data_IF_376254791050
#
_entry.id   IF_376254791050
#
_cell.length_a   1.000
_cell.length_b   1.000
_cell.length_c   1.000
_cell.angle_alpha   90.00
_cell.angle_beta   90.00
_cell.angle_gamma   90.00
#
_symmetry.space_group_name_H-M   'P 1'
#
loop_
_entity.id
_entity.type
_entity.pdbx_description
1 polymer ?
#
# COMPACT_ATOMS: atom_id res chain seq x y z
N UNK A 1 -5.44 2.66 -14.65
CA UNK A 1 -4.89 1.77 -13.40
C UNK A 1 -4.26 2.94 -12.43
N UNK A 2 -4.84 2.58 -11.22
CA UNK A 2 -4.75 3.40 -10.14
C UNK A 2 -3.78 2.21 -9.51
N UNK A 3 -2.57 3.13 -8.77
CA UNK A 3 -1.45 2.63 -8.44
C UNK A 3 -1.57 2.87 -6.73
N UNK A 4 -1.67 2.29 -5.77
CA UNK A 4 -2.05 2.74 -4.15
C UNK A 4 -0.67 2.42 -3.37
N UNK A 5 0.06 3.63 -2.43
CA UNK A 5 0.90 3.18 -2.25
C UNK A 5 1.02 3.47 -0.73
N UNK A 6 1.60 2.62 0.16
CA UNK A 6 1.29 2.61 1.98
C UNK A 6 2.85 2.47 2.16
N UNK A 7 3.58 3.68 3.24
CA UNK A 7 4.33 3.27 4.18
C UNK A 7 3.60 2.95 5.35
N UNK A 8 4.27 2.03 6.35
CA UNK A 8 3.78 1.60 7.96
C UNK A 8 5.14 2.10 8.69
N UNK A 9 5.08 2.27 9.60
CA UNK A 9 5.93 2.25 10.92
C UNK A 9 5.01 1.01 12.07
N UNK A 10 6.14 -0.04 11.95
CA UNK A 10 5.49 -1.20 13.05
C UNK A 10 5.67 -0.58 14.19
N UNK A 11 5.02 -0.95 15.56
CA UNK A 11 5.38 -1.28 16.90
C UNK A 11 6.64 -1.90 17.05
N UNK A 12 7.52 -2.37 18.28
CA UNK A 12 8.45 -3.12 18.59
C UNK A 12 7.88 -4.25 19.34
N UNK A 13 6.69 -4.31 19.66
CA UNK A 13 6.67 -5.53 20.12
C UNK A 13 6.36 -6.73 18.70
N UNK A 14 6.40 -7.81 18.40
CA UNK A 14 6.20 -8.88 17.50
C UNK A 14 6.93 -8.47 16.11
N UNK A 15 7.30 -7.34 15.90
CA UNK A 15 7.62 -6.33 14.74
C UNK A 15 8.10 -7.46 13.53
N UNK A 16 9.08 -8.62 13.67
CA UNK A 16 9.54 -8.78 12.50
C UNK A 16 8.18 -10.27 12.16
N UNK A 17 7.64 -10.79 13.38
CA UNK A 17 6.40 -11.79 13.02
C UNK A 17 5.52 -10.71 11.93
N UNK A 18 5.35 -9.80 12.98
CA UNK A 18 3.90 -8.91 12.28
C UNK A 18 4.01 -8.82 10.98
N UNK A 19 5.37 -7.91 10.84
CA UNK A 19 5.62 -7.95 9.78
C UNK A 19 5.78 -9.17 8.31
N UNK A 20 5.82 -10.54 8.56
CA UNK A 20 5.59 -11.34 7.61
C UNK A 20 4.23 -11.43 7.47
N UNK A 21 3.27 -11.47 8.48
CA UNK A 21 1.89 -11.77 8.61
C UNK A 21 1.24 -10.66 7.65
N UNK A 22 1.71 -9.81 7.75
CA UNK A 22 1.27 -8.27 6.90
C UNK A 22 1.54 -8.50 5.59
N UNK A 23 2.48 -9.34 5.36
CA UNK A 23 2.80 -9.24 3.88
C UNK A 23 2.31 -10.28 3.27
N UNK A 24 1.45 -11.82 4.03
CA UNK A 24 1.39 -13.01 3.66
C UNK A 24 -0.57 -12.32 3.28
N UNK A 25 -1.33 -11.38 4.27
CA UNK A 25 -2.54 -11.02 4.52
C UNK A 25 -2.71 -10.42 3.23
N UNK A 26 -1.81 -9.33 2.74
CA UNK A 26 -2.20 -8.60 2.14
C UNK A 26 -2.10 -8.68 0.65
N UNK A 27 -0.89 -9.37 0.44
CA UNK A 27 -0.71 -10.65 -0.89
C UNK A 27 -1.63 -11.60 -1.19
N UNK A 28 -2.40 -11.76 -0.13
CA UNK A 28 -3.30 -13.15 -0.31
C UNK A 28 -4.60 -12.66 -0.95
N UNK A 29 -4.78 -10.74 -0.73
CA UNK A 29 -6.00 -10.26 -1.76
C UNK A 29 -6.03 -10.65 -3.07
N UNK A 30 -4.71 -10.51 -3.93
CA UNK A 30 -4.95 -10.50 -4.89
C UNK A 30 -5.89 -12.02 -5.65
N UNK A 31 -6.67 -11.82 -6.43
CA UNK A 31 -7.41 -12.97 -6.76
C UNK A 31 -9.01 -13.23 -6.19
N UNK A 32 -8.74 -12.31 -5.01
CA UNK A 32 -9.86 -12.28 -3.93
C UNK A 32 -10.64 -10.74 -4.04
N UNK A 33 -10.30 -10.10 -4.28
CA UNK A 33 -10.54 -8.77 -4.15
C UNK A 33 -10.71 -8.47 -5.77
N UNK A 34 -11.91 -7.62 -6.32
CA UNK A 34 -12.31 -7.70 -7.28
C UNK A 34 -11.31 -6.25 -8.24
N UNK A 35 -10.82 -6.12 -8.96
CA UNK A 35 -9.87 -5.39 -9.04
C UNK A 35 -8.71 -5.30 -9.14
N UNK A 36 -8.06 -5.73 -7.76
CA UNK A 36 -7.15 -6.01 -7.19
C UNK A 36 -5.97 -6.65 -8.21
N UNK A 37 -5.36 -5.95 -9.03
CA UNK A 37 -4.11 -6.61 -9.82
C UNK A 37 -2.53 -7.32 -9.25
N UNK A 38 -2.58 -6.07 -8.43
CA UNK A 38 -1.38 -6.35 -7.91
C UNK A 38 -0.97 -5.87 -6.43
N UNK A 39 -0.20 -6.98 -5.00
CA UNK A 39 -0.20 -5.96 -4.41
C UNK A 39 1.24 -7.08 -3.46
N UNK A 40 2.45 -6.00 -3.48
CA UNK A 40 3.12 -6.30 -2.79
C UNK A 40 3.67 -6.00 -1.81
N UNK A 41 4.16 -6.07 -0.80
CA UNK A 41 4.91 -5.83 0.63
C UNK A 41 6.33 -5.76 0.77
N UNK A 42 7.19 -4.93 1.02
CA UNK A 42 8.36 -4.71 0.63
C UNK A 42 8.82 -4.66 2.21
N UNK A 43 10.19 -4.51 2.90
CA UNK A 43 10.50 -3.92 3.83
C UNK A 43 11.52 -3.03 3.79
N UNK A 44 11.57 -2.03 4.27
CA UNK A 44 12.48 -1.00 3.96
C UNK A 44 13.66 -1.40 4.02
N UNK A 45 14.95 -1.45 3.32
CA UNK A 45 16.09 -1.60 3.50
C UNK A 45 16.90 -0.22 4.10
N UNK A 46 16.53 0.73 4.23
CA UNK A 46 16.83 1.57 5.03
C UNK A 46 16.62 1.75 6.51
N UNK A 47 17.48 2.14 7.46
CA UNK A 47 16.31 2.42 8.75
C UNK A 47 16.04 3.67 9.11
N UNK A 48 14.93 4.28 8.90
CA UNK A 48 14.09 5.24 8.54
C UNK A 48 12.81 5.17 9.19
N UNK A 49 12.28 6.13 9.02
CA UNK A 49 10.85 6.08 10.11
C UNK A 49 9.80 5.49 9.47
N UNK A 50 9.97 4.38 8.72
CA UNK A 50 8.92 3.98 7.90
C UNK A 50 9.79 2.41 7.89
N UNK A 51 8.65 1.00 8.33
CA UNK A 51 8.99 -0.34 7.84
C UNK A 51 9.20 -1.08 7.16
N UNK A 52 7.78 -0.91 6.75
CA UNK A 52 7.45 -1.37 5.24
C UNK A 52 6.57 -0.77 4.45
N UNK A 53 6.24 -1.16 3.21
CA UNK A 53 5.80 -0.32 2.01
C UNK A 53 4.93 -1.19 1.42
N UNK A 54 3.34 -1.34 0.93
CA UNK A 54 2.52 -1.39 0.24
C UNK A 54 2.48 -0.74 -1.29
N UNK A 55 2.75 -1.47 -1.92
CA UNK A 55 2.37 -1.58 -3.94
C UNK A 55 1.39 -2.26 -3.98
N UNK A 56 0.22 -1.28 -4.60
CA UNK A 56 -0.89 -2.18 -5.13
C UNK A 56 -1.36 -1.42 -5.99
N UNK A 57 -2.02 -1.96 -7.29
CA UNK A 57 -2.36 -2.06 -8.43
C UNK A 57 -3.68 -2.26 -8.57
N UNK A 58 -4.90 -1.31 -8.81
CA UNK A 58 -6.48 -1.55 -9.11
C UNK A 58 -6.48 -1.13 -10.34
N UNK A 59 -7.31 -1.98 -10.99
CA UNK A 59 -8.15 -1.70 -12.57
C UNK A 59 -8.64 -0.25 -12.78
N UNK A 60 -9.05 0.17 -11.80
CA UNK A 60 -9.33 2.19 -11.69
C UNK A 60 -9.71 2.42 -10.15
N UNK A 61 -10.56 3.65 -10.31
CA UNK A 61 -10.10 4.57 -8.63
C UNK A 61 -11.98 3.67 -7.95
N UNK A 62 -12.97 3.37 -8.72
CA UNK A 62 -13.58 2.91 -8.33
C UNK A 62 -13.62 1.21 -7.44
N UNK A 63 -12.70 0.64 -8.73
CA UNK A 63 -11.80 -0.52 -8.00
C UNK A 63 -11.26 -0.12 -6.51
N UNK A 64 -10.11 0.69 -5.99
CA UNK A 64 -9.69 0.88 -5.36
C UNK A 64 -10.61 1.33 -4.17
N UNK A 65 -11.77 1.93 -4.29
CA UNK A 65 -12.87 3.08 -3.42
C UNK A 65 -13.47 1.02 -3.01
N UNK A 66 -14.00 0.85 -3.61
CA UNK A 66 -14.49 -0.60 -3.22
C UNK A 66 -14.07 -1.96 -2.33
N UNK A 67 -12.32 -1.68 -2.72
CA UNK A 67 -11.15 -2.70 -2.00
C UNK A 67 -11.13 -1.87 -0.58
N UNK A 68 -11.44 -0.39 -0.36
CA UNK A 68 -11.50 -0.11 1.35
C UNK A 68 -12.69 -0.65 1.91
N UNK A 69 -13.87 -0.97 1.33
CA UNK A 69 -14.82 -1.56 2.36
C UNK A 69 -15.16 -2.98 2.07
N UNK A 70 -14.39 -3.74 1.32
CA UNK A 70 -14.02 -5.25 0.80
C UNK A 70 -13.99 -5.90 2.37
N UNK A 71 -14.89 -6.68 2.67
CA UNK A 71 -14.79 -7.42 3.95
C UNK A 71 -13.24 -8.02 4.15
N UNK A 72 -13.07 -8.96 2.89
CA UNK A 72 -11.34 -9.54 3.10
C UNK A 72 -10.28 -8.75 2.79
N UNK A 73 -10.58 -7.64 2.89
CA UNK A 73 -9.19 -6.54 3.11
C UNK A 73 -9.50 -5.99 4.60
N UNK A 74 -11.08 -5.68 4.96
CA UNK A 74 -11.14 -5.04 6.30
C UNK A 74 -10.54 -5.70 7.42
N UNK A 75 -10.69 -7.54 7.54
CA UNK A 75 -10.44 -8.56 7.90
C UNK A 75 -8.80 -8.25 7.90
N UNK A 76 -8.21 -8.22 6.87
CA UNK A 76 -6.85 -7.95 6.42
C UNK A 76 -6.00 -6.50 7.34
N UNK A 77 -6.56 -5.34 6.93
CA UNK A 77 -6.50 -4.10 7.75
C UNK A 77 -6.77 -3.79 9.21
N UNK A 78 -7.72 -5.00 9.87
CA UNK A 78 -7.76 -5.01 11.39
C UNK A 78 -5.97 -5.46 11.88
N UNK A 79 -5.97 -6.21 11.55
CA UNK A 79 -4.64 -6.81 11.49
C UNK A 79 -3.29 -5.79 11.88
N UNK A 80 -3.38 -4.92 10.62
CA UNK A 80 -2.56 -4.24 10.08
C UNK A 80 -2.36 -2.74 11.05
N UNK A 81 -3.78 -2.51 11.51
CA UNK A 81 -3.92 -1.03 12.37
C UNK A 81 -3.24 -1.30 13.63
N UNK A 82 -3.71 -2.97 14.52
CA UNK A 82 -3.13 -3.19 15.64
C UNK A 82 -1.56 -3.29 15.45
N UNK A 83 -0.86 -3.61 14.26
CA UNK A 83 0.40 -3.82 14.80
C UNK A 83 1.64 -2.56 14.34
N UNK A 84 0.75 -1.30 13.91
CA UNK A 84 1.35 -0.02 13.36
C UNK A 84 1.16 0.96 14.10
N UNK A 85 2.14 1.53 14.74
CA UNK A 85 2.41 3.00 14.70
C UNK A 85 2.31 4.13 14.09
N UNK A 86 2.55 4.53 12.98
CA UNK A 86 2.66 5.57 11.87
C UNK A 86 2.11 4.87 10.95
N UNK A 87 1.77 5.40 9.46
CA UNK A 87 0.86 5.52 8.39
C UNK A 87 0.75 6.65 7.46
N UNK A 88 1.59 6.16 6.39
CA UNK A 88 1.40 7.46 5.32
C UNK A 88 0.94 6.96 4.00
N UNK A 89 0.15 7.36 2.89
CA UNK A 89 -0.01 6.73 1.55
C UNK A 89 -0.59 8.19 0.50
N UNK A 90 -0.09 7.42 -0.58
CA UNK A 90 -0.32 8.31 -1.59
C UNK A 90 -0.82 7.30 -2.88
N UNK A 91 -2.09 7.96 -3.88
CA UNK A 91 -2.85 7.32 -4.90
C UNK A 91 -2.52 7.53 -5.32
N UNK A 92 -2.48 7.27 -7.56
CA UNK A 92 -2.13 7.84 -8.53
C UNK A 92 -2.53 7.30 -9.68
N UNK A 93 -3.11 7.88 -10.57
CA UNK A 93 -3.28 7.28 -11.49
C UNK A 93 -2.19 7.17 -12.60
N UNK A 94 -1.84 5.98 -13.28
CA UNK A 94 -0.95 5.60 -13.83
C UNK A 94 -0.46 6.53 -15.22
N UNK A 95 -1.80 6.72 -15.47
CA UNK A 95 -2.10 7.19 -16.99
C UNK A 95 -1.76 8.77 -16.86
N UNK A 96 -1.71 9.57 -15.80
CA UNK A 96 -1.63 10.73 -15.58
C UNK A 96 -0.66 11.31 -16.68
N UNK A 97 -1.00 12.40 -17.46
CA UNK A 97 0.09 13.35 -18.10
C UNK A 97 0.22 14.31 -17.50
N UNK A 98 1.82 15.00 -17.36
CA UNK A 98 2.74 15.70 -16.94
C UNK A 98 2.69 17.05 -18.10
N UNK A 99 2.29 16.77 -19.02
CA UNK A 99 2.68 17.69 -19.89
C UNK A 99 2.46 18.82 -19.87
N UNK A 100 1.88 19.56 -19.01
CA UNK A 100 1.69 21.08 -18.57
C UNK A 100 2.99 21.38 -17.38
N UNK A 101 4.00 20.50 -16.87
CA UNK A 101 4.80 21.04 -15.91
C UNK A 101 5.90 21.84 -16.89
N UNK A 102 6.35 22.91 -15.31
CA UNK A 102 7.13 23.98 -15.77
C UNK A 102 8.54 22.76 -16.50
N UNK A 103 9.35 23.58 -17.71
CA UNK A 103 10.49 22.69 -18.16
C UNK A 103 11.53 22.94 -17.29
N UNK A 104 11.92 23.37 -16.43
CA UNK A 104 13.00 23.43 -15.15
C UNK A 104 12.44 22.62 -14.08
N UNK A 105 11.74 21.03 -14.15
CA UNK A 105 11.41 20.73 -13.32
C UNK A 105 12.98 19.44 -13.12
N UNK A 106 13.78 20.30 -12.41
CA UNK A 106 15.16 19.45 -11.89
C UNK A 106 15.20 18.87 -10.38
N UNK A 107 14.35 19.27 -9.89
CA UNK A 107 13.87 18.63 -8.65
C UNK A 107 14.11 17.02 -7.87
N UNK A 108 13.91 16.32 -9.40
CA UNK A 108 14.14 15.02 -9.28
C UNK A 108 15.14 14.20 -8.39
#
# INVERSE_FOLDING_TARGET
>A
MVTHIVFWKLKEENKEKNAAIIKEKLEALVGVVPGLIKAEVGRNLIQDAYDLCLVSQFTDQEALESYRVNPDHQKAAAFVRASICGRTSVDFENTDDFTDLPEDVSLL
#
